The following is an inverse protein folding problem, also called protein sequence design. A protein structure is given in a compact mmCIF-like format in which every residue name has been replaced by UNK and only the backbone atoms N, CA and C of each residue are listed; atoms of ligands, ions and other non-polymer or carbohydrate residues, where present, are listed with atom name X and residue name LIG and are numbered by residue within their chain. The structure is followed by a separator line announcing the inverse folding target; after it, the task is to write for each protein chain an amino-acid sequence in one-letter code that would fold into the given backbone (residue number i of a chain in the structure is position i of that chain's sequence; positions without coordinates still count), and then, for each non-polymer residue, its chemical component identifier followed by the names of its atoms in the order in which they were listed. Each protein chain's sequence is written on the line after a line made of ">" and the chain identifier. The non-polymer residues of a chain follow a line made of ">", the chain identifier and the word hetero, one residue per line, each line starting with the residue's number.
data_IF_624247690408
#
_entry.id   IF_624247690408
#
_cell.length_a   1.000
_cell.length_b   1.000
_cell.length_c   1.000
_cell.angle_alpha   90.00
_cell.angle_beta   90.00
_cell.angle_gamma   90.00
#
_symmetry.space_group_name_H-M   'P 1'
#
loop_
_entity.id
_entity.type
_entity.pdbx_description
1 polymer ?
#
# COMPACT_ATOMS: atom_id res chain seq x y z
N UNK A 1 32.89 -8.43 3.61
CA UNK A 1 32.46 -8.55 4.90
C UNK A 1 31.14 -8.36 5.70
N UNK A 2 30.65 -8.48 6.86
CA UNK A 2 29.09 -8.40 7.47
C UNK A 2 29.43 -6.79 7.96
N UNK A 3 30.39 -5.87 8.16
CA UNK A 3 30.12 -4.51 8.58
C UNK A 3 29.68 -3.60 7.02
N UNK A 4 30.22 -3.80 6.00
CA UNK A 4 30.17 -3.51 4.77
C UNK A 4 28.52 -3.75 4.18
N UNK A 5 28.25 -5.22 4.48
CA UNK A 5 26.71 -5.43 4.35
C UNK A 5 25.71 -4.79 5.30
N UNK A 6 26.17 -4.54 6.66
CA UNK A 6 24.95 -3.92 7.20
C UNK A 6 24.94 -2.41 6.87
N UNK A 7 25.82 -1.81 6.17
CA UNK A 7 26.20 -0.31 6.30
C UNK A 7 25.15 -0.16 4.71
N UNK A 8 25.40 -1.14 3.97
CA UNK A 8 24.44 -0.76 2.44
C UNK A 8 22.89 -1.05 2.59
N UNK A 9 22.80 -2.53 4.08
CA UNK A 9 21.33 -2.50 4.22
C UNK A 9 20.55 -1.06 4.88
N UNK A 10 21.67 -0.85 5.85
CA UNK A 10 20.90 0.80 6.60
C UNK A 10 21.30 1.92 6.05
N UNK A 11 21.34 2.34 5.09
CA UNK A 11 21.42 2.87 3.64
C UNK A 11 20.42 2.93 3.15
N UNK A 12 20.04 2.01 2.51
CA UNK A 12 18.57 1.12 1.67
C UNK A 12 17.63 1.77 2.87
N UNK A 13 17.64 1.08 3.85
CA UNK A 13 16.40 1.32 4.62
C UNK A 13 16.23 3.00 4.76
N UNK A 14 17.09 3.77 5.07
CA UNK A 14 17.09 5.08 5.12
C UNK A 14 16.72 5.94 3.79
N UNK A 15 16.88 5.37 3.09
CA UNK A 15 16.08 6.16 1.75
C UNK A 15 15.19 5.42 1.43
N UNK A 16 14.28 4.21 1.48
CA UNK A 16 13.24 4.07 1.80
C UNK A 16 12.12 4.62 2.76
N UNK A 17 12.77 4.88 3.78
CA UNK A 17 12.24 6.15 5.14
C UNK A 17 11.91 7.41 4.38
N UNK A 18 12.61 7.69 3.38
CA UNK A 18 12.67 9.49 2.98
C UNK A 18 12.12 9.22 2.16
N UNK A 19 11.64 7.82 0.80
CA UNK A 19 10.83 8.01 -0.02
C UNK A 19 9.68 8.01 0.38
N UNK A 20 9.20 7.44 1.64
CA UNK A 20 7.93 6.91 2.35
C UNK A 20 7.29 8.23 3.07
N UNK A 21 8.37 9.03 3.49
CA UNK A 21 8.01 10.31 4.36
C UNK A 21 7.64 11.90 2.88
N UNK A 22 8.30 11.95 1.97
CA UNK A 22 7.95 12.18 0.70
C UNK A 22 6.48 12.17 0.15
N UNK A 23 6.70 10.72 0.14
CA UNK A 23 5.46 10.37 -0.20
C UNK A 23 3.75 10.52 0.37
N UNK A 24 3.81 9.93 2.31
CA UNK A 24 3.14 10.39 2.75
C UNK A 24 2.82 11.98 2.70
N UNK A 25 4.00 13.36 2.36
CA UNK A 25 3.84 14.41 2.41
C UNK A 25 2.59 15.23 1.11
N UNK A 26 3.44 14.22 -0.14
CA UNK A 26 2.82 14.27 -1.31
C UNK A 26 0.92 13.73 -1.14
N UNK A 27 0.80 13.13 -0.93
CA UNK A 27 -0.76 12.43 0.09
C UNK A 27 -1.19 13.70 0.43
N UNK A 28 -0.94 14.18 1.92
CA UNK A 28 -1.13 15.14 3.05
C UNK A 28 -1.69 16.49 1.77
N UNK A 29 -0.81 16.91 0.75
CA UNK A 29 -1.14 18.17 0.09
C UNK A 29 -2.10 17.96 -1.26
N UNK A 30 -2.28 16.59 -1.39
CA UNK A 30 -3.65 16.09 -2.51
C UNK A 30 -4.94 15.48 -1.82
N UNK A 31 -4.67 15.03 -0.86
CA UNK A 31 -5.44 14.49 -0.48
C UNK A 31 -6.14 15.12 0.82
N UNK A 32 -6.76 16.30 0.86
CA UNK A 32 -7.43 16.99 2.06
C UNK A 32 -8.55 15.90 2.43
N UNK A 33 -8.58 15.41 3.25
CA UNK A 33 -9.95 14.92 3.75
C UNK A 33 -9.90 13.68 4.56
N UNK A 34 -8.57 13.35 4.06
CA UNK A 34 -7.20 11.64 5.30
C UNK A 34 -6.72 12.78 6.36
N UNK A 35 -7.01 12.36 7.67
CA UNK A 35 -6.63 12.03 8.66
C UNK A 35 -5.53 11.49 8.53
N UNK A 36 -3.92 12.18 9.13
CA UNK A 36 -2.79 11.53 9.15
C UNK A 36 -2.55 9.98 9.79
N UNK A 37 -3.02 9.38 10.55
CA UNK A 37 -3.70 8.31 10.34
C UNK A 37 -3.74 7.27 9.22
N UNK A 38 -4.82 7.79 8.60
CA UNK A 38 -5.56 7.30 7.24
C UNK A 38 -4.24 7.05 6.47
N UNK A 39 -3.77 8.35 6.46
CA UNK A 39 -2.78 8.46 5.44
C UNK A 39 -0.92 7.49 5.48
N UNK A 40 -0.86 7.22 6.67
CA UNK A 40 0.02 6.14 6.84
C UNK A 40 -0.48 4.73 6.41
N UNK A 41 -1.34 4.60 7.04
CA UNK A 41 -2.17 3.20 6.65
C UNK A 41 -2.37 3.10 5.48
N UNK A 42 -2.41 3.84 4.56
CA UNK A 42 -2.94 3.93 3.08
C UNK A 42 -1.60 3.71 2.17
N UNK A 43 -0.51 4.53 2.58
CA UNK A 43 1.04 4.24 2.35
C UNK A 43 1.47 2.89 2.63
N UNK A 44 1.47 2.62 3.77
CA UNK A 44 1.27 0.80 4.16
C UNK A 44 1.13 0.05 3.58
N UNK A 45 -0.28 -0.10 3.05
CA UNK A 45 -0.73 -0.73 2.65
C UNK A 45 -0.82 -0.82 1.00
N UNK A 46 -0.41 0.11 0.28
CA UNK A 46 0.36 0.05 -1.00
C UNK A 46 1.77 -0.50 -0.98
N UNK A 47 2.57 -0.44 -0.04
CA UNK A 47 3.80 -0.63 0.03
C UNK A 47 3.63 -2.33 0.24
N UNK A 48 3.15 -2.48 1.15
CA UNK A 48 2.83 -4.11 1.38
C UNK A 48 2.22 -5.17 0.26
N UNK A 49 1.26 -4.11 -0.57
CA UNK A 49 0.79 -4.69 -1.52
C UNK A 49 1.72 -4.65 -3.35
N UNK A 50 2.77 -4.10 -3.25
CA UNK A 50 3.81 -4.00 -4.35
C UNK A 50 4.82 -5.19 -3.81
N UNK A 51 4.86 -5.64 -2.71
CA UNK A 51 5.98 -6.65 -2.23
C UNK A 51 5.63 -7.89 -2.91
N UNK A 52 5.07 -8.20 -3.09
CA UNK A 52 4.52 -10.44 -2.90
C UNK A 52 5.46 -11.15 -2.08
N UNK A 53 5.29 -12.43 -2.55
CA UNK A 53 6.32 -12.83 -1.82
C UNK A 53 6.45 -14.25 -3.17
N UNK A 54 7.84 -14.07 -3.39
CA UNK A 54 8.49 -14.93 -4.58
C UNK A 54 8.12 -16.61 -4.22
N UNK A 55 7.47 -16.61 -5.80
CA UNK A 55 7.11 -18.40 -5.94
C UNK A 55 5.76 -18.19 -5.03
N UNK A 56 5.30 -17.81 -4.49
CA UNK A 56 3.85 -18.11 -3.43
C UNK A 56 2.60 -16.85 -3.82
N UNK A 57 3.04 -15.63 -3.99
CA UNK A 57 1.74 -14.25 -4.01
C UNK A 57 2.60 -13.22 -5.03
N UNK A 58 2.34 -12.95 -6.22
CA UNK A 58 2.22 -12.31 -6.95
C UNK A 58 2.30 -10.74 -6.63
N UNK A 59 3.54 -9.64 -6.72
CA UNK A 59 2.93 -8.18 -6.51
C UNK A 59 1.77 -7.74 -7.72
N UNK A 60 1.26 -6.71 -6.57
CA UNK A 60 -0.07 -6.26 -7.39
C UNK A 60 0.07 -5.48 -8.35
N UNK A 61 -0.21 -5.71 -9.73
CA UNK A 61 -0.02 -4.67 -10.49
C UNK A 61 -0.91 -3.73 -10.93
N UNK A 62 -0.37 -2.78 -11.19
CA UNK A 62 -1.59 -1.10 -11.36
C UNK A 62 -2.26 -1.63 -12.33
N UNK A 63 -2.45 -2.61 -13.25
CA UNK A 63 -3.32 -2.93 -14.27
C UNK A 63 -4.29 -3.76 -13.71
N UNK A 64 -4.40 -4.00 -12.50
CA UNK A 64 -4.98 -5.14 -11.68
C UNK A 64 -6.44 -3.84 -11.01
N UNK A 65 -6.12 -2.78 -10.78
CA UNK A 65 -7.08 -1.52 -10.02
C UNK A 65 -7.60 -0.59 -11.81
N UNK A 66 -8.88 -1.05 -11.47
CA UNK A 66 -9.53 -0.48 -12.98
C UNK A 66 -10.40 0.74 -12.61
N UNK A 67 -10.42 0.63 -11.47
CA UNK A 67 -10.87 2.10 -10.66
C UNK A 67 -12.60 1.90 -10.52
N UNK A 68 -12.88 0.90 -10.43
CA UNK A 68 -14.50 0.38 -10.76
C UNK A 68 -15.33 0.61 -9.26
N UNK A 69 -16.75 1.18 -9.37
CA UNK A 69 -17.31 1.32 -8.24
C UNK A 69 -17.92 0.60 -7.94
N UNK A 70 -18.28 -0.78 -8.57
CA UNK A 70 -18.76 -1.87 -7.78
C UNK A 70 -18.34 -2.29 -6.48
N UNK A 71 -19.02 -3.24 -5.92
CA UNK A 71 -18.67 -3.85 -4.64
C UNK A 71 -18.06 -4.95 -4.54
N UNK A 72 -17.06 -4.52 -3.55
CA UNK A 72 -15.82 -5.90 -4.12
C UNK A 72 -15.21 -6.17 -5.23
N UNK A 73 -15.12 -4.86 -6.23
CA UNK A 73 -14.13 -4.76 -7.24
C UNK A 73 -13.75 -3.23 -7.38
N UNK A 74 -13.86 -2.72 -6.05
CA UNK A 74 -13.22 -1.05 -6.12
C UNK A 74 -11.49 -1.29 -5.85
N UNK A 75 -10.96 -0.21 -6.10
CA UNK A 75 -9.05 -0.65 -5.81
C UNK A 75 -8.88 -1.08 -4.53
N UNK A 76 -9.24 0.03 -3.32
CA UNK A 76 -9.32 -0.77 -2.01
C UNK A 76 -10.05 -2.10 -1.98
N UNK A 77 -11.20 -2.77 -1.97
CA UNK A 77 -11.11 -4.11 -2.55
C UNK A 77 -9.89 -5.02 -2.63
N UNK A 78 -9.40 -5.17 -3.96
CA UNK A 78 -8.31 -5.34 -4.55
C UNK A 78 -6.83 -5.30 -3.73
N UNK A 79 -7.04 -4.16 -3.12
CA UNK A 79 -5.73 -4.08 -2.45
C UNK A 79 -6.06 -4.67 -0.75
N UNK A 80 -6.86 -4.46 -0.26
CA UNK A 80 -7.30 -5.39 0.94
C UNK A 80 -6.82 -6.71 0.76
N UNK A 81 -7.69 -7.63 -0.70
CA UNK A 81 -7.50 -9.11 -0.63
C UNK A 81 -6.42 -9.47 -1.00
N UNK A 82 -4.93 -8.49 -1.24
CA UNK A 82 -3.77 -8.82 -1.74
C UNK A 82 -3.17 -8.45 -0.40
N UNK A 83 -3.38 -8.12 0.92
CA UNK A 83 -2.70 -7.49 1.79
C UNK A 83 -3.40 -8.79 2.51
N UNK A 84 -4.23 -9.17 2.41
CA UNK A 84 -5.13 -10.13 3.75
C UNK A 84 -4.17 -11.48 2.77
N UNK A 85 -3.82 -12.19 1.83
CA UNK A 85 -3.31 -13.44 1.44
C UNK A 85 -1.85 -13.07 1.84
N UNK A 86 -0.92 -11.95 1.74
CA UNK A 86 0.19 -11.50 2.23
C UNK A 86 0.43 -12.07 3.57
N UNK A 87 -0.47 -11.36 4.28
CA UNK A 87 -0.73 -11.31 5.83
C UNK A 87 -0.83 -13.52 6.11
N UNK A 88 -1.42 -13.45 5.70
CA UNK A 88 -1.67 -15.18 5.90
C UNK A 88 -0.16 -15.95 5.34
N UNK A 89 -0.07 -15.76 4.34
CA UNK A 89 1.15 -16.35 3.87
C UNK A 89 2.06 -16.31 4.03
N UNK A 90 2.70 -15.15 4.75
CA UNK A 90 3.27 -14.84 6.12
C UNK A 90 3.55 -15.63 7.15
N UNK A 91 2.25 -16.01 7.78
CA UNK A 91 2.00 -16.67 8.91
C UNK A 91 2.15 -15.84 10.03
N UNK A 92 1.45 -14.67 9.84
CA UNK A 92 1.27 -13.50 11.14
C UNK A 92 0.33 -14.15 11.63
N UNK A 93 0.47 -14.22 13.42
CA UNK A 93 -0.52 -14.71 13.96
C UNK A 93 -1.99 -14.44 14.02
N UNK A 94 -3.02 -15.12 13.99
CA UNK A 94 -4.78 -14.58 13.64
C UNK A 94 -5.11 -13.44 14.19
N UNK A 95 -5.03 -13.55 15.19
CA UNK A 95 -5.01 -12.31 16.21
C UNK A 95 -4.62 -11.08 15.56
N UNK A 96 -3.50 -10.98 15.74
CA UNK A 96 -2.37 -9.59 14.78
C UNK A 96 -2.73 -9.59 13.17
N UNK A 97 -3.15 -10.38 12.58
CA UNK A 97 -3.57 -10.22 11.42
C UNK A 97 -4.93 -9.61 11.53
N UNK A 98 -6.09 -9.88 12.00
CA UNK A 98 -7.38 -9.77 12.21
C UNK A 98 -7.05 -7.95 12.58
N UNK A 99 -6.50 -8.10 12.82
CA UNK A 99 -6.09 -6.20 14.23
C UNK A 99 -5.85 -5.23 12.68
N UNK A 100 -4.70 -5.60 12.18
CA UNK A 100 -4.08 -5.05 10.83
C UNK A 100 -5.23 -4.88 10.14
N UNK A 101 -6.21 -5.85 9.83
CA UNK A 101 -7.08 -6.18 8.36
C UNK A 101 -8.14 -5.17 9.03
N UNK A 102 -8.42 -5.08 10.21
CA UNK A 102 -9.50 -4.17 10.46
C UNK A 102 -9.12 -2.86 10.30
N UNK A 103 -7.54 -2.55 10.92
CA UNK A 103 -7.49 -0.81 10.79
C UNK A 103 -7.43 -0.43 9.33
N UNK A 104 -6.59 -1.38 8.48
CA UNK A 104 -6.68 -1.38 7.32
C UNK A 104 -7.99 -1.06 6.52
N UNK A 105 -8.67 -1.89 6.75
CA UNK A 105 -10.31 -1.94 5.93
C UNK A 105 -10.95 -0.18 6.15
N UNK A 106 -11.05 -0.07 7.27
CA UNK A 106 -11.64 1.54 7.26
C UNK A 106 -10.99 2.42 6.50
N UNK A 107 -9.87 2.42 6.15
CA UNK A 107 -9.17 3.54 5.31
C UNK A 107 -9.23 3.22 3.90
N UNK A 108 -8.84 1.71 3.35
CA UNK A 108 -9.10 1.10 2.18
C UNK A 108 -10.97 1.15 1.33
N UNK A 109 -11.63 0.84 2.18
CA UNK A 109 -12.98 1.17 2.03
C UNK A 109 -13.66 2.61 1.93
N UNK A 110 -12.65 3.42 2.38
CA UNK A 110 -13.50 4.90 2.39
C UNK A 110 -14.22 5.20 0.66
N UNK A 111 -15.40 5.59 0.53
CA UNK A 111 -15.85 6.11 -0.89
C UNK A 111 -14.93 6.68 -1.73
N UNK A 112 -14.32 7.97 -0.70
CA UNK A 112 -13.84 9.15 -1.47
C UNK A 112 -12.26 8.82 -2.05
N UNK A 113 -11.72 7.74 -1.52
CA UNK A 113 -10.33 7.32 -2.11
C UNK A 113 -10.44 5.97 -3.33
N UNK A 114 -11.76 5.42 -3.10
CA UNK A 114 -11.79 4.75 -4.40
C UNK A 114 -12.86 5.35 -5.36
N UNK A 115 -13.44 6.58 -5.36
CA UNK A 115 -14.29 6.97 -6.34
C UNK A 115 -13.12 7.59 -7.17
N UNK A 116 -13.82 7.54 -8.55
CA UNK A 116 -12.83 7.84 -10.17
C UNK A 116 -12.83 9.40 -10.19
N UNK A 117 -12.10 9.58 -10.08
CA UNK A 117 -12.24 11.30 -10.43
C UNK A 117 -10.95 11.33 -11.57
N UNK A 118 -11.48 11.46 -12.96
CA UNK A 118 -10.54 11.85 -14.23
C UNK A 118 -10.49 10.46 -14.51
N UNK A 119 -10.93 9.22 -14.90
CA UNK A 119 -10.49 7.94 -15.08
C UNK A 119 -10.56 7.52 -13.83
N UNK A 120 -9.55 7.49 -13.15
CA UNK A 120 -8.88 7.41 -11.98
C UNK A 120 -9.25 7.38 -10.80
N UNK A 121 -8.98 6.44 -9.61
CA UNK A 121 -9.44 6.66 -8.36
C UNK A 121 -7.87 7.06 -7.28
N UNK A 122 -8.56 7.90 -6.26
CA UNK A 122 -7.08 8.64 -5.55
C UNK A 122 -6.24 7.36 -4.81
N UNK A 123 -6.53 5.95 -5.10
CA UNK A 123 -5.87 4.53 -4.28
C UNK A 123 -5.18 4.07 -5.91
N UNK A 124 -5.49 4.41 -6.97
CA UNK A 124 -4.61 3.89 -7.84
C UNK A 124 -3.48 4.87 -8.11
N UNK A 125 -3.86 6.08 -7.95
CA UNK A 125 -2.88 7.41 -8.04
C UNK A 125 -1.56 7.11 -7.31
N UNK A 126 -2.05 6.73 -5.83
CA UNK A 126 -1.26 6.80 -4.75
C UNK A 126 -0.21 5.29 -4.83
N UNK A 127 -1.05 4.43 -5.48
CA UNK A 127 -0.79 2.79 -6.04
C UNK A 127 0.77 3.08 -6.99
N UNK A 128 0.15 3.99 -7.97
CA UNK A 128 1.26 4.16 -9.08
C UNK A 128 2.31 4.94 -8.81
N UNK A 129 2.12 5.79 -7.85
CA UNK A 129 3.48 6.58 -7.25
C UNK A 129 3.96 5.67 -6.36
N UNK A 130 3.43 4.78 -5.69
CA UNK A 130 4.92 4.15 -4.84
C UNK A 130 5.58 3.26 -5.39
N UNK A 131 4.70 2.84 -6.83
CA UNK A 131 5.37 1.40 -7.69
C UNK A 131 6.42 2.45 -8.24
N UNK A 132 6.38 3.75 -8.73
CA UNK A 132 7.09 4.77 -9.46
C UNK A 132 8.43 4.74 -8.61
N UNK A 133 8.12 5.33 -7.15
CA UNK A 133 8.81 5.99 -6.47
C UNK A 133 9.87 4.70 -5.78
N UNK A 134 9.05 3.12 -5.34
CA UNK A 134 10.19 2.20 -4.31
C UNK A 134 10.02 1.22 -6.42
N UNK A 135 9.70 1.01 -6.74
CA UNK A 135 9.71 -0.23 -7.41
C UNK A 135 11.00 0.02 -8.31
N UNK A 136 12.15 0.43 -8.28
CA UNK A 136 13.53 -0.11 -8.73
C UNK A 136 14.26 -0.26 -7.44
#
# INVERSE_FOLDING_TARGET
>A
PPEELEKIKASKEEEIDTRLSRLNNDIYQNEKGLGESDRVYLVVATVIATLGIPGKLAPLDKKELTSSTEEDLRDGDIIFRKIRNFLRLKAVPETKREMILRSLQNTLWTENINKPVNGESQLKRVFVKVVDDLGE
#
